data_IF_401298643664
#
_entry.id   IF_401298643664
#
_cell.length_a   1.000
_cell.length_b   1.000
_cell.length_c   1.000
_cell.angle_alpha   90.00
_cell.angle_beta   90.00
_cell.angle_gamma   90.00
#
_symmetry.space_group_name_H-M   'P 1'
#
loop_
_entity.id
_entity.type
_entity.pdbx_description
1 polymer ?
#
# COMPACT_ATOMS: atom_id res chain seq x y z
N UNK A 1 2.18 15.48 1.13
CA UNK A 1 1.23 15.03 0.01
C UNK A 1 2.07 14.47 -1.02
N UNK A 2 0.67 13.53 -1.40
CA UNK A 2 1.07 12.91 -2.41
C UNK A 2 -0.03 12.62 -3.74
N UNK A 3 0.41 12.28 -5.18
CA UNK A 3 -0.88 12.22 -5.46
C UNK A 3 -0.95 10.85 -5.83
N UNK A 4 -2.32 10.61 -6.29
CA UNK A 4 -3.09 9.05 -6.05
C UNK A 4 -2.01 7.88 -7.39
N UNK A 5 -1.88 8.99 -8.35
CA UNK A 5 -0.19 7.98 -9.23
C UNK A 5 1.09 7.64 -8.43
N UNK A 6 1.06 8.70 -7.75
CA UNK A 6 2.66 8.18 -6.83
C UNK A 6 2.30 7.37 -5.90
N UNK A 7 1.04 7.10 -5.07
CA UNK A 7 0.64 6.18 -4.32
C UNK A 7 0.54 4.94 -4.50
N UNK A 8 -0.05 4.67 -5.84
CA UNK A 8 -0.22 3.47 -6.37
C UNK A 8 0.96 3.32 -7.01
N UNK A 9 1.52 3.47 -7.39
CA UNK A 9 3.24 3.21 -8.48
C UNK A 9 4.40 2.92 -6.85
N UNK A 10 4.04 3.36 -6.18
CA UNK A 10 4.98 3.35 -4.74
C UNK A 10 4.32 2.20 -3.64
N UNK A 11 3.17 2.13 -3.81
CA UNK A 11 2.97 0.45 -3.57
C UNK A 11 3.01 -0.88 -4.80
N UNK A 12 3.42 -0.61 -5.86
CA UNK A 12 3.43 -1.70 -6.94
C UNK A 12 4.88 -1.97 -6.70
N UNK A 13 5.91 -0.80 -6.39
CA UNK A 13 6.94 -0.46 -6.46
C UNK A 13 7.69 -1.48 -5.22
N UNK A 14 6.78 -1.29 -3.99
CA UNK A 14 6.92 -1.82 -2.71
C UNK A 14 7.23 -3.32 -2.66
N UNK A 15 5.88 -3.94 -3.28
CA UNK A 15 5.60 -5.07 -3.44
C UNK A 15 6.71 -5.67 -4.57
N UNK A 16 7.42 -5.42 -5.42
CA UNK A 16 8.61 -6.06 -6.88
C UNK A 16 9.69 -5.68 -5.64
N UNK A 17 9.74 -5.07 -5.17
CA UNK A 17 11.69 -4.51 -4.37
C UNK A 17 10.96 -5.26 -2.83
N UNK A 18 10.92 -5.25 -2.20
CA UNK A 18 10.61 -6.07 -0.60
C UNK A 18 9.59 -7.48 -0.89
N UNK A 19 8.03 -7.08 -1.56
CA UNK A 19 7.90 -9.01 -0.94
C UNK A 19 8.22 -9.83 -2.27
N UNK A 20 8.29 -9.51 -3.76
CA UNK A 20 8.74 -10.03 -4.46
C UNK A 20 9.69 -11.36 -3.93
N UNK A 21 11.31 -10.73 -3.80
CA UNK A 21 12.22 -11.58 -3.59
C UNK A 21 11.93 -12.14 -2.00
N UNK A 22 10.61 -11.90 -1.66
CA UNK A 22 10.79 -13.19 -0.10
C UNK A 22 10.10 -14.07 -0.93
N UNK A 23 9.54 -14.75 -2.07
CA UNK A 23 9.29 -15.77 -2.58
C UNK A 23 10.13 -16.12 -3.92
N UNK A 24 9.82 -17.54 -4.56
CA UNK A 24 10.62 -18.25 -5.39
C UNK A 24 9.10 -18.84 -6.12
N UNK A 25 10.28 -19.26 -7.32
CA UNK A 25 9.50 -20.01 -8.64
C UNK A 25 7.89 -19.00 -8.69
N UNK A 26 6.79 -20.08 -9.23
CA UNK A 26 5.40 -19.19 -9.39
C UNK A 26 5.03 -18.28 -8.90
N UNK A 27 5.40 -18.33 -7.17
CA UNK A 27 4.88 -17.42 -6.50
C UNK A 27 5.67 -15.91 -6.73
N UNK A 28 6.67 -15.50 -6.73
CA UNK A 28 7.49 -14.41 -7.80
C UNK A 28 6.89 -14.32 -8.61
N UNK A 29 6.54 -15.08 -9.52
CA UNK A 29 5.87 -14.10 -10.95
C UNK A 29 4.28 -13.54 -10.57
N UNK A 30 3.70 -14.51 -9.38
CA UNK A 30 2.56 -14.17 -9.05
C UNK A 30 2.58 -12.70 -8.41
N UNK A 31 3.49 -12.34 -6.93
CA UNK A 31 3.93 -10.90 -6.97
C UNK A 31 4.45 -9.93 -8.13
N UNK A 32 4.96 -10.07 -9.18
CA UNK A 32 4.60 -9.22 -9.93
C UNK A 32 3.52 -9.39 -11.04
N UNK A 33 2.56 -9.77 -11.30
CA UNK A 33 1.38 -9.50 -11.34
C UNK A 33 0.43 -9.06 -10.34
N UNK A 34 0.39 -9.25 -9.35
CA UNK A 34 -0.03 -8.31 -8.45
C UNK A 34 0.31 -6.74 -8.26
N UNK A 35 1.45 -6.73 -8.19
CA UNK A 35 1.88 -5.38 -8.20
C UNK A 35 1.89 -4.69 -9.63
N UNK A 36 1.35 -5.03 -10.56
CA UNK A 36 1.10 -4.45 -11.82
C UNK A 36 -0.94 -4.35 -11.52
N UNK A 37 -1.00 -5.00 -11.15
CA UNK A 37 -2.74 -4.95 -10.72
C UNK A 37 -2.93 -4.12 -9.42
N UNK A 38 -2.16 -3.91 -8.33
CA UNK A 38 -2.17 -3.05 -7.69
C UNK A 38 -1.94 -1.36 -8.03
N UNK A 39 -1.17 -1.40 -9.02
CA UNK A 39 -1.06 -0.03 -9.96
C UNK A 39 -2.10 0.82 -10.45
N UNK A 40 -2.67 0.01 -11.42
CA UNK A 40 -3.97 -0.09 -11.78
C UNK A 40 -5.21 0.08 -10.77
N UNK A 41 -5.67 -0.85 -9.98
CA UNK A 41 -6.73 -0.88 -9.14
C UNK A 41 -6.82 0.14 -8.18
N UNK A 42 -5.35 0.36 -7.67
CA UNK A 42 -5.34 1.71 -6.54
C UNK A 42 -6.17 2.85 -7.08
N UNK A 43 -5.53 2.93 -8.28
CA UNK A 43 -5.65 4.44 -8.47
C UNK A 43 -7.48 4.80 -9.06
N UNK A 44 -7.54 3.09 -9.81
CA UNK A 44 -9.39 3.56 -9.81
C UNK A 44 -10.66 3.66 -8.84
N UNK A 45 -10.01 2.72 -7.64
CA UNK A 45 -10.55 2.59 -6.09
C UNK A 45 -10.32 4.42 -5.25
N UNK A 46 -9.27 4.36 -5.27
CA UNK A 46 -9.40 5.67 -4.68
C UNK A 46 -10.08 6.68 -5.46
N UNK A 47 -10.15 7.16 -6.78
CA UNK A 47 -10.76 7.67 -7.61
C UNK A 47 -12.83 7.55 -7.54
N UNK A 48 -13.09 6.45 -7.20
CA UNK A 48 -14.12 6.18 -7.18
C UNK A 48 -14.51 6.01 -5.24
N UNK A 49 -13.85 6.52 -4.79
CA UNK A 49 -13.83 7.04 -3.38
C UNK A 49 -13.74 8.54 -2.95
N UNK A 50 -13.35 9.36 -3.60
CA UNK A 50 -12.48 10.11 -2.81
C UNK A 50 -13.30 11.06 -2.57
N UNK A 51 -14.84 11.11 -2.50
CA UNK A 51 -15.50 12.00 -1.45
C UNK A 51 -15.63 11.17 -0.42
N UNK A 52 -15.75 9.89 -0.25
CA UNK A 52 -15.42 9.13 1.47
C UNK A 52 -14.16 9.48 1.56
N UNK A 53 -12.73 9.45 0.90
CA UNK A 53 -11.71 9.94 1.48
C UNK A 53 -11.23 10.86 2.08
N UNK A 54 -11.67 11.90 1.65
CA UNK A 54 -11.92 13.93 1.98
C UNK A 54 -12.64 13.80 3.55
N UNK A 55 -13.98 12.90 3.29
CA UNK A 55 -14.61 13.33 4.74
C UNK A 55 -13.69 12.46 5.81
N UNK A 56 -12.75 11.62 5.79
CA UNK A 56 -11.98 11.31 6.30
C UNK A 56 -10.55 11.97 6.72
N UNK A 57 -10.30 12.86 6.28
CA UNK A 57 -9.65 13.62 6.58
C UNK A 57 -7.96 12.97 5.59
N UNK A 58 -7.78 12.24 4.81
CA UNK A 58 -7.06 11.72 3.99
C UNK A 58 -6.67 12.49 2.81
N UNK A 59 -7.78 13.43 1.88
CA UNK A 59 -7.16 13.83 1.20
C UNK A 59 -7.81 15.23 1.36
N UNK A 60 -7.09 16.37 0.04
CA UNK A 60 -7.50 17.95 0.21
C UNK A 60 -8.55 17.69 -0.98
N UNK A 61 -8.92 18.55 -0.69
CA UNK A 61 -9.50 19.71 -2.21
C UNK A 61 -9.26 19.36 -3.89
N UNK A 62 -7.82 19.00 -3.82
CA UNK A 62 -7.44 19.18 -5.15
C UNK A 62 -6.79 17.69 -5.18
N UNK A 63 -7.64 16.71 -4.67
CA UNK A 63 -7.27 15.14 -5.06
C UNK A 63 -5.77 14.82 -4.35
N UNK A 64 -4.87 15.60 -3.60
CA UNK A 64 -3.65 15.39 -2.97
C UNK A 64 -3.78 14.54 -1.71
N UNK A 65 -3.51 13.26 -1.48
CA UNK A 65 -3.59 12.21 -0.23
C UNK A 65 -2.31 12.93 0.57
N UNK A 66 -2.96 12.90 1.67
CA UNK A 66 -1.77 13.38 3.15
C UNK A 66 -1.61 11.59 3.37
N UNK A 67 -0.38 11.32 2.91
CA UNK A 67 0.62 10.37 2.94
C UNK A 67 1.20 10.49 4.53
N UNK A 68 1.65 11.27 5.13
CA UNK A 68 1.88 11.44 6.43
C UNK A 68 0.62 10.95 7.47
N UNK A 69 -0.39 11.00 7.48
CA UNK A 69 -1.33 11.06 7.71
C UNK A 69 -2.01 9.56 8.00
N UNK A 70 -1.96 8.82 7.21
CA UNK A 70 -2.10 7.22 6.24
C UNK A 70 -1.21 6.42 7.00
N UNK A 71 0.47 7.26 6.86
CA UNK A 71 1.12 6.44 7.32
C UNK A 71 1.59 6.16 8.48
N UNK A 72 0.97 7.47 9.40
CA UNK A 72 1.06 7.38 11.28
C UNK A 72 -0.35 6.65 11.42
N UNK A 73 -1.19 6.67 11.06
CA UNK A 73 -2.34 5.66 11.39
C UNK A 73 -2.45 4.24 11.23
N UNK A 74 -2.04 3.79 9.58
CA UNK A 74 -1.01 2.60 9.58
C UNK A 74 -0.90 1.80 10.83
N UNK A 75 0.63 2.40 11.17
CA UNK A 75 1.72 2.53 12.19
C UNK A 75 1.03 2.19 13.42
N UNK A 76 0.43 2.88 13.84
CA UNK A 76 -0.37 3.15 14.99
C UNK A 76 -1.46 2.10 15.14
N UNK A 77 -1.96 1.09 14.28
CA UNK A 77 -2.60 -0.39 14.05
C UNK A 77 -1.86 -1.02 14.47
N UNK A 78 -0.84 -1.02 13.57
CA UNK A 78 0.27 -2.24 13.51
C UNK A 78 1.13 -2.27 15.22
N UNK A 79 1.24 -1.23 15.51
CA UNK A 79 1.79 -0.63 17.03
C UNK A 79 0.47 -1.48 17.82
N UNK A 80 -0.82 -1.10 17.84
CA UNK A 80 -1.53 -1.81 18.56
C UNK A 80 -2.07 -3.33 18.23
N UNK A 81 -1.44 -3.80 17.28
CA UNK A 81 -2.01 -5.29 16.98
C UNK A 81 -1.24 -6.01 17.43
N UNK A 82 0.26 -5.44 16.95
CA UNK A 82 1.57 -6.24 17.26
C UNK A 82 2.19 -6.18 15.79
N UNK A 83 0.88 -6.57 14.78
CA UNK A 83 1.27 -6.56 13.65
C UNK A 83 0.24 -7.07 12.81
N UNK A 84 0.44 -6.15 11.42
CA UNK A 84 -0.87 -7.11 10.45
C UNK A 84 -0.19 -8.02 9.30
N UNK A 85 -1.37 -8.87 9.00
CA UNK A 85 -1.36 -10.18 8.50
C UNK A 85 -2.50 -9.81 7.37
N UNK A 86 -1.89 -9.77 6.30
CA UNK A 86 -2.92 -9.77 4.46
C UNK A 86 -2.52 -11.21 4.00
N UNK A 87 -3.84 -11.62 3.64
CA UNK A 87 -3.80 -12.79 3.04
C UNK A 87 -3.30 -12.27 1.18
N UNK A 88 -2.54 -12.82 0.37
CA UNK A 88 -2.47 -12.36 -0.56
C UNK A 88 -2.89 -14.00 -1.40
N UNK A 89 -3.75 -14.03 -2.45
CA UNK A 89 -4.15 -14.96 -3.10
C UNK A 89 -3.28 -16.07 -3.88
N UNK A 90 -2.87 -17.24 -3.82
CA UNK A 90 -1.52 -18.11 -4.61
C UNK A 90 -0.70 -17.90 -3.98
N UNK A 91 -0.07 -16.78 -3.05
CA UNK A 91 1.50 -16.63 -2.03
C UNK A 91 1.29 -16.92 -1.05
N UNK A 92 0.37 -16.79 0.08
CA UNK A 92 -0.02 -17.02 1.45
C UNK A 92 0.10 -15.87 1.88
N UNK A 93 0.40 -15.74 3.29
CA UNK A 93 0.18 -14.95 4.17
C UNK A 93 1.08 -13.95 4.11
N UNK A 94 1.49 -12.63 4.52
CA UNK A 94 2.48 -11.26 4.62
C UNK A 94 1.71 -10.93 6.05
N UNK A 95 2.76 -10.71 6.86
CA UNK A 95 2.79 -9.66 8.05
C UNK A 95 3.82 -8.55 8.26
N UNK A 96 2.90 -7.88 8.88
CA UNK A 96 3.60 -5.85 8.98
C UNK A 96 3.81 -5.64 9.95
N UNK A 97 4.95 -5.29 10.47
CA UNK A 97 4.94 -4.74 11.60
C UNK A 97 5.30 -2.70 11.40
N UNK A 98 5.89 -2.50 12.27
CA UNK A 98 5.54 -0.72 12.38
C UNK A 98 6.96 -0.51 11.31
N UNK A 99 7.73 -1.19 11.38
CA UNK A 99 8.81 -1.05 10.29
C UNK A 99 8.93 -1.25 9.51
N UNK A 100 7.93 -2.42 8.35
CA UNK A 100 7.62 -2.51 7.58
C UNK A 100 6.94 -1.65 6.84
N UNK A 101 5.83 -0.84 7.73
CA UNK A 101 5.20 0.28 7.18
C UNK A 101 6.04 1.62 7.22
N UNK A 102 6.94 2.03 8.11
CA UNK A 102 8.29 2.44 7.56
C UNK A 102 9.03 2.56 5.79
N UNK A 103 9.33 1.56 5.82
CA UNK A 103 9.97 0.70 4.81
C UNK A 103 8.71 1.58 3.15
N UNK A 104 7.67 0.73 3.48
CA UNK A 104 6.08 1.07 2.34
C UNK A 104 6.10 2.74 2.17
N UNK A 105 6.56 3.61 3.15
CA UNK A 105 6.31 5.02 3.02
C UNK A 105 7.03 5.44 2.54
N UNK A 106 8.42 5.13 2.16
CA UNK A 106 9.52 5.44 1.51
C UNK A 106 9.30 5.10 -0.18
N UNK A 107 8.57 4.24 0.00
CA UNK A 107 8.50 3.63 -1.58
C UNK A 107 7.18 5.00 -2.21
N UNK A 108 6.37 5.83 -1.18
CA UNK A 108 5.33 6.34 -1.48
C UNK A 108 5.55 7.89 -1.70
N UNK A 109 6.87 8.08 -1.28
CA UNK A 109 7.69 9.34 -1.02
C UNK A 109 8.04 10.29 -2.62
#
# INVERSE_FOLDING_TARGET
MVTIEKLSQGLADYIINELAPKTTGLKTWAMYMIAMTVSDKASVLIGDNMSTIKSLGYMDDNGSIDDSKIFRDLKSMAHEAGRVTQNIPIVGDFTFDENDIDILRRYVQ
#
